data_IF_804567967017
#
_entry.id   IF_804567967017
#
_cell.length_a   1.000
_cell.length_b   1.000
_cell.length_c   1.000
_cell.angle_alpha   90.00
_cell.angle_beta   90.00
_cell.angle_gamma   90.00
#
_symmetry.space_group_name_H-M   'P 1'
#
loop_
_entity.id
_entity.type
_entity.pdbx_description
1 polymer ?
#
# COMPACT_ATOMS: atom_id res chain seq x y z
N UNK A 1 -45.75 23.69 -61.58
CA UNK A 1 -45.04 22.84 -60.81
C UNK A 1 -45.13 23.63 -59.39
N UNK A 2 -45.89 22.23 -58.58
CA UNK A 2 -46.54 22.95 -57.22
C UNK A 2 -45.57 22.88 -55.95
N UNK A 3 -45.33 24.07 -55.60
CA UNK A 3 -44.61 23.98 -54.29
C UNK A 3 -46.02 24.59 -53.14
N UNK A 4 -45.61 23.06 -52.71
CA UNK A 4 -46.24 22.55 -51.34
C UNK A 4 -45.30 23.90 -50.11
N UNK A 5 -46.35 24.48 -49.44
CA UNK A 5 -46.05 26.06 -49.14
C UNK A 5 -45.59 25.03 -47.63
N UNK A 6 -45.04 25.70 -46.86
CA UNK A 6 -44.77 24.94 -45.37
C UNK A 6 -45.74 24.90 -44.34
N UNK A 7 -46.41 23.99 -44.02
CA UNK A 7 -47.53 23.30 -42.89
C UNK A 7 -47.37 24.38 -41.70
N UNK A 8 -48.33 25.39 -41.08
CA UNK A 8 -48.10 26.18 -40.30
C UNK A 8 -47.65 25.49 -39.30
N UNK A 9 -46.83 25.09 -38.35
CA UNK A 9 -46.30 24.76 -36.99
C UNK A 9 -47.54 25.26 -35.93
N UNK A 10 -48.36 24.19 -35.15
CA UNK A 10 -49.21 24.74 -34.14
C UNK A 10 -48.70 25.58 -33.02
N UNK A 11 -49.23 26.78 -32.78
CA UNK A 11 -48.20 27.69 -31.27
C UNK A 11 -48.53 26.74 -30.53
N UNK A 12 -47.58 26.35 -29.38
CA UNK A 12 -48.08 25.84 -28.36
C UNK A 12 -48.61 26.44 -27.27
N UNK A 13 -49.22 26.25 -26.27
CA UNK A 13 -50.13 26.89 -25.23
C UNK A 13 -48.89 27.46 -24.62
N UNK A 14 -49.12 28.41 -23.35
CA UNK A 14 -48.33 28.74 -22.54
C UNK A 14 -48.08 27.56 -21.39
N UNK A 15 -48.96 26.87 -20.73
CA UNK A 15 -48.77 25.64 -20.11
C UNK A 15 -47.89 25.10 -20.49
N UNK A 16 -48.05 24.39 -22.24
CA UNK A 16 -46.76 23.70 -22.37
C UNK A 16 -45.20 24.42 -22.79
N UNK A 17 -45.27 25.58 -23.81
CA UNK A 17 -43.94 26.51 -23.14
C UNK A 17 -43.57 26.52 -21.61
N UNK A 18 -44.19 26.36 -21.00
CA UNK A 18 -44.02 26.72 -19.34
C UNK A 18 -43.02 25.61 -18.92
N UNK A 19 -43.71 23.75 -19.31
CA UNK A 19 -43.93 22.58 -18.48
C UNK A 19 -42.28 22.12 -19.30
N UNK A 20 -41.95 22.86 -20.64
CA UNK A 20 -40.93 22.60 -21.58
C UNK A 20 -39.55 23.18 -20.65
N UNK A 21 -39.72 24.52 -20.41
CA UNK A 21 -38.49 25.23 -19.64
C UNK A 21 -38.40 24.62 -18.49
N UNK A 22 -39.33 24.59 -17.22
CA UNK A 22 -39.22 23.78 -16.13
C UNK A 22 -38.19 22.14 -16.32
N UNK A 23 -39.03 21.24 -17.36
CA UNK A 23 -38.59 20.14 -17.88
C UNK A 23 -36.74 20.52 -18.24
N UNK A 24 -36.66 21.84 -18.65
CA UNK A 24 -35.34 21.84 -19.67
C UNK A 24 -34.16 22.14 -18.65
N UNK A 25 -34.60 23.43 -17.78
CA UNK A 25 -33.84 23.52 -16.12
C UNK A 25 -33.74 22.55 -15.36
N UNK A 26 -34.75 21.69 -15.25
CA UNK A 26 -34.52 20.36 -14.19
C UNK A 26 -33.56 19.56 -15.08
N UNK A 27 -33.39 19.54 -16.37
CA UNK A 27 -32.15 18.39 -16.68
C UNK A 27 -30.76 18.85 -16.94
N UNK A 28 -30.79 20.56 -16.95
CA UNK A 28 -29.94 21.29 -17.14
C UNK A 28 -28.89 21.29 -15.68
N UNK A 29 -30.13 21.18 -14.74
CA UNK A 29 -29.62 21.29 -12.97
C UNK A 29 -29.19 19.86 -12.63
N UNK A 30 -29.62 19.15 -13.15
CA UNK A 30 -28.93 17.68 -12.33
C UNK A 30 -27.86 17.04 -13.30
N UNK A 31 -27.60 17.68 -14.48
CA UNK A 31 -26.56 17.52 -15.58
C UNK A 31 -25.34 18.23 -14.94
N UNK A 32 -25.77 19.73 -14.23
CA UNK A 32 -24.82 20.25 -13.86
C UNK A 32 -24.44 20.03 -12.37
N UNK A 33 -25.43 18.96 -11.60
CA UNK A 33 -24.78 18.02 -10.09
C UNK A 33 -24.26 17.38 -10.42
N UNK A 34 -24.33 16.43 -11.74
CA UNK A 34 -24.07 15.21 -11.89
C UNK A 34 -22.01 15.77 -12.66
N UNK A 35 -22.00 16.71 -13.21
CA UNK A 35 -20.75 17.02 -13.22
C UNK A 35 -19.90 17.44 -12.71
N UNK A 36 -20.47 18.48 -11.46
CA UNK A 36 -19.90 18.39 -9.69
C UNK A 36 -19.35 17.70 -10.01
N UNK A 37 -20.31 16.56 -9.12
CA UNK A 37 -19.92 14.88 -8.44
C UNK A 37 -19.06 15.17 -9.07
N UNK A 38 -19.02 14.25 -10.26
CA UNK A 38 -17.86 13.67 -11.36
C UNK A 38 -16.71 14.35 -11.42
N UNK A 39 -16.67 15.92 -11.30
CA UNK A 39 -15.46 16.70 -11.03
C UNK A 39 -14.49 16.31 -10.04
N UNK A 40 -15.78 16.35 -8.96
CA UNK A 40 -14.98 16.39 -6.87
C UNK A 40 -14.64 14.87 -7.15
N UNK A 41 -15.39 13.71 -7.61
CA UNK A 41 -14.72 12.26 -7.55
C UNK A 41 -13.84 12.18 -8.18
N UNK A 42 -13.05 12.90 -9.52
CA UNK A 42 -11.87 12.59 -9.91
C UNK A 42 -10.79 13.84 -9.47
N UNK A 43 -11.24 14.91 -9.16
CA UNK A 43 -10.09 15.46 -8.22
C UNK A 43 -9.85 14.74 -7.11
N UNK A 44 -10.60 14.31 -5.99
CA UNK A 44 -10.25 13.65 -5.06
C UNK A 44 -9.26 12.04 -5.53
N UNK A 45 -9.78 11.26 -5.92
CA UNK A 45 -8.76 10.57 -6.85
C UNK A 45 -7.60 10.78 -7.35
N UNK A 46 -7.19 11.96 -7.92
CA UNK A 46 -6.14 12.43 -8.96
C UNK A 46 -5.11 12.90 -7.10
N UNK A 47 -6.21 13.16 -6.12
CA UNK A 47 -5.59 13.68 -4.67
C UNK A 47 -5.05 12.60 -4.12
N UNK A 48 -5.56 11.51 -4.06
CA UNK A 48 -5.24 10.45 -3.61
C UNK A 48 -3.98 9.58 -4.15
N UNK A 49 -4.14 9.02 -5.16
CA UNK A 49 -3.45 8.95 -6.25
C UNK A 49 -1.67 9.25 -6.24
N UNK A 50 -1.91 11.19 -6.28
CA UNK A 50 -0.70 11.89 -5.33
C UNK A 50 -0.16 11.70 -3.94
N UNK A 51 -0.96 11.58 -3.55
CA UNK A 51 -0.62 11.20 -1.80
C UNK A 51 -0.42 9.60 -1.62
N UNK A 52 -0.84 9.01 -2.44
CA UNK A 52 0.45 7.58 -2.82
C UNK A 52 1.59 7.29 -3.34
N UNK A 53 1.60 8.47 -3.73
CA UNK A 53 3.10 8.60 -4.79
C UNK A 53 3.83 9.33 -4.25
N UNK A 54 3.37 10.32 -2.80
CA UNK A 54 4.31 10.86 -2.48
C UNK A 54 4.74 10.43 -0.87
N UNK A 55 3.61 9.27 -0.47
CA UNK A 55 3.95 8.88 0.54
C UNK A 55 5.45 7.48 0.94
N UNK A 56 5.64 7.53 2.21
CA UNK A 56 6.86 6.55 2.67
C UNK A 56 6.40 5.32 2.16
N UNK A 57 6.92 4.67 1.05
CA UNK A 57 7.14 3.35 0.58
C UNK A 57 6.26 3.36 -0.77
N UNK A 58 6.01 4.77 -1.49
CA UNK A 58 5.08 4.97 -2.26
C UNK A 58 5.77 4.08 -3.82
N UNK A 59 5.25 4.28 -4.85
CA UNK A 59 5.52 3.99 -6.20
C UNK A 59 5.86 2.60 -6.28
N UNK A 60 5.68 2.03 -7.48
CA UNK A 60 5.23 0.73 -7.82
C UNK A 60 6.88 -0.60 -7.78
N UNK A 61 6.82 -1.49 -6.90
CA UNK A 61 7.95 -2.23 -7.53
C UNK A 61 7.36 -3.62 -8.09
N UNK A 62 8.88 -4.64 -8.17
CA UNK A 62 8.46 -6.19 -9.12
C UNK A 62 9.73 -7.08 -7.79
N UNK A 63 9.58 -7.45 -7.12
CA UNK A 63 10.36 -8.22 -6.56
C UNK A 63 9.89 -9.62 -7.00
N UNK A 64 10.79 -10.80 -5.64
CA UNK A 64 10.42 -12.12 -6.11
C UNK A 64 10.13 -12.50 -4.36
N UNK A 65 9.20 -13.40 -4.21
CA UNK A 65 9.42 -14.50 -3.07
C UNK A 65 10.67 -15.38 -2.72
N UNK A 66 10.11 -15.79 -1.69
CA UNK A 66 11.49 -16.58 -1.13
C UNK A 66 10.83 -18.24 -2.05
N UNK A 67 9.50 -18.22 -2.72
CA UNK A 67 9.06 -19.31 -3.93
C UNK A 67 9.51 -18.66 -4.60
N UNK A 68 10.43 -18.19 -5.24
CA UNK A 68 10.46 -17.61 -6.71
C UNK A 68 9.34 -16.94 -7.45
N UNK A 69 8.09 -16.78 -6.86
CA UNK A 69 7.18 -16.20 -7.40
C UNK A 69 7.37 -14.90 -7.22
N UNK A 70 6.89 -13.60 -8.36
CA UNK A 70 7.10 -12.36 -8.71
C UNK A 70 6.25 -11.51 -8.01
N UNK A 71 6.48 -10.62 -7.42
CA UNK A 71 5.88 -9.97 -6.73
C UNK A 71 5.52 -8.41 -6.71
N UNK A 72 4.56 -7.73 -6.79
CA UNK A 72 3.88 -6.65 -6.59
C UNK A 72 3.27 -5.68 -5.80
N UNK A 73 3.85 -4.69 -5.86
CA UNK A 73 3.11 -4.20 -4.78
C UNK A 73 1.67 -3.75 -4.94
N UNK A 74 1.36 -3.66 -6.39
CA UNK A 74 -0.52 -4.34 -5.68
C UNK A 74 -0.97 -5.26 -5.08
N UNK A 75 0.13 -6.60 -5.38
CA UNK A 75 -0.44 -8.12 -4.49
C UNK A 75 -0.60 -7.78 -2.99
N UNK A 76 -0.16 -6.61 -2.72
CA UNK A 76 -0.58 -6.29 -0.80
C UNK A 76 -1.66 -5.39 -0.32
N UNK A 77 -1.90 -4.58 -1.93
CA UNK A 77 -3.32 -3.46 -1.37
C UNK A 77 -4.71 -4.63 -0.78
N UNK A 78 -5.34 -3.57 -0.30
CA UNK A 78 -6.18 -4.60 0.61
C UNK A 78 -6.08 -5.30 1.85
N UNK A 79 -4.97 -5.16 2.10
CA UNK A 79 -4.02 -6.15 3.01
C UNK A 79 -3.46 -5.02 3.99
N UNK A 80 -3.13 -5.31 5.61
CA UNK A 80 -2.32 -4.51 6.29
C UNK A 80 -1.06 -5.24 6.02
N UNK A 81 0.01 -4.28 6.06
CA UNK A 81 1.19 -4.95 6.01
C UNK A 81 2.06 -4.45 7.24
N UNK A 82 2.63 -5.36 7.94
CA UNK A 82 4.34 -5.01 8.83
C UNK A 82 5.07 -5.55 8.00
N UNK A 83 6.07 -4.24 7.81
CA UNK A 83 7.67 -4.49 6.97
C UNK A 83 8.34 -4.62 7.29
N UNK A 84 9.30 -5.40 7.64
CA UNK A 84 10.67 -5.27 8.01
C UNK A 84 12.12 -5.53 6.74
N UNK A 85 12.96 -4.27 6.96
CA UNK A 85 14.51 -4.52 6.11
C UNK A 85 15.41 -5.18 7.09
N UNK A 86 16.07 -5.99 6.53
CA UNK A 86 17.08 -6.78 7.11
C UNK A 86 17.92 -7.80 6.07
N UNK A 87 18.51 -8.73 6.55
CA UNK A 87 19.18 -9.65 5.86
C UNK A 87 19.46 -10.90 6.56
N UNK A 88 19.83 -12.13 6.20
CA UNK A 88 20.05 -13.23 6.87
C UNK A 88 21.24 -13.40 7.73
N UNK A 89 22.53 -12.93 7.11
CA UNK A 89 23.46 -12.81 7.60
C UNK A 89 23.88 -11.77 9.11
N UNK A 90 22.79 -11.62 9.81
CA UNK A 90 22.66 -10.19 10.67
C UNK A 90 22.62 -11.32 11.99
N UNK A 91 24.04 -11.42 12.24
CA UNK A 91 23.92 -11.99 13.94
C UNK A 91 22.47 -12.24 14.62
N UNK A 92 22.22 -10.80 15.11
CA UNK A 92 21.43 -11.12 16.42
C UNK A 92 19.95 -9.80 16.29
N UNK A 93 20.17 -8.98 15.29
CA UNK A 93 19.26 -7.80 15.48
C UNK A 93 18.20 -8.24 14.90
N UNK A 94 18.67 -8.59 13.15
CA UNK A 94 17.13 -9.26 12.50
C UNK A 94 16.26 -10.06 13.04
N UNK A 95 16.79 -11.23 13.63
CA UNK A 95 16.44 -12.45 14.26
C UNK A 95 15.47 -12.24 15.25
N UNK A 96 16.00 -10.81 16.77
CA UNK A 96 15.01 -10.30 17.14
C UNK A 96 14.11 -9.47 16.97
N UNK A 97 14.05 -8.56 15.79
CA UNK A 97 13.04 -8.14 15.42
C UNK A 97 12.23 -8.76 14.60
N UNK A 98 12.43 -9.41 13.83
CA UNK A 98 11.82 -10.53 13.44
C UNK A 98 10.92 -11.40 14.28
N UNK A 99 11.05 -11.76 15.03
CA UNK A 99 10.83 -12.53 16.20
C UNK A 99 9.74 -11.72 16.92
N UNK A 100 10.18 -10.49 17.49
CA UNK A 100 9.16 -9.27 17.87
C UNK A 100 7.81 -9.45 17.17
N UNK A 101 8.19 -9.05 15.53
CA UNK A 101 7.42 -9.11 14.67
C UNK A 101 5.75 -9.97 14.56
N UNK A 102 6.63 -11.41 14.77
CA UNK A 102 5.88 -12.46 14.39
C UNK A 102 4.98 -12.58 15.91
N UNK A 103 5.39 -12.51 17.24
CA UNK A 103 4.64 -12.42 18.08
C UNK A 103 3.12 -11.29 17.91
N UNK A 104 3.98 -10.23 17.67
CA UNK A 104 3.08 -9.00 17.65
C UNK A 104 1.52 -9.63 16.98
N UNK A 105 2.20 -10.00 15.43
CA UNK A 105 1.36 -10.44 14.34
C UNK A 105 0.38 -11.70 15.35
N UNK A 106 1.05 -12.71 15.82
CA UNK A 106 -0.07 -13.76 16.70
C UNK A 106 -0.63 -12.88 17.27
N UNK A 107 -0.33 -11.93 17.95
CA UNK A 107 -1.31 -11.42 19.48
C UNK A 107 -2.24 -10.77 18.78
N UNK A 108 -2.49 -10.34 17.18
CA UNK A 108 -3.69 -9.77 16.51
C UNK A 108 -4.41 -11.52 15.90
N UNK A 109 -3.64 -11.94 15.58
CA UNK A 109 -4.58 -13.34 15.09
C UNK A 109 -5.61 -13.97 16.26
N UNK A 110 -5.36 -13.40 17.17
CA UNK A 110 -6.01 -14.27 18.56
C UNK A 110 -7.00 -13.56 18.72
N UNK A 111 -7.36 -12.45 17.82
CA UNK A 111 -8.82 -11.58 18.17
C UNK A 111 -9.52 -11.35 16.28
N UNK A 112 -10.53 -12.50 16.03
CA UNK A 112 -10.85 -12.86 14.91
C UNK A 112 -11.83 -11.26 14.22
N UNK A 113 -12.11 -10.80 14.87
CA UNK A 113 -12.83 -9.03 14.07
C UNK A 113 -11.60 -8.52 13.31
N UNK A 114 -10.10 -8.46 13.45
CA UNK A 114 -9.41 -7.65 13.19
C UNK A 114 -9.14 -8.23 11.45
N UNK A 115 -8.41 -7.29 10.72
CA UNK A 115 -8.38 -7.50 9.19
C UNK A 115 -7.29 -8.62 9.65
N UNK A 116 -6.91 -9.51 8.16
CA UNK A 116 -5.59 -9.88 8.45
C UNK A 116 -4.38 -9.10 7.94
N UNK A 117 -2.93 -9.45 8.92
CA UNK A 117 -2.35 -9.13 8.80
C UNK A 117 -1.08 -9.26 7.87
N UNK A 118 -0.23 -9.01 7.17
CA UNK A 118 0.91 -10.01 6.06
C UNK A 118 2.00 -9.01 6.91
N UNK A 119 3.02 -10.05 7.64
CA UNK A 119 4.02 -9.77 8.19
C UNK A 119 5.14 -10.00 6.55
N UNK A 120 6.18 -9.21 6.64
CA UNK A 120 7.33 -9.33 5.07
C UNK A 120 8.08 -8.99 5.48
N UNK A 121 8.95 -9.70 5.05
CA UNK A 121 10.45 -9.00 5.09
C UNK A 121 11.53 -8.55 4.03
N UNK A 122 11.90 -8.05 3.50
CA UNK A 122 12.72 -7.20 2.38
C UNK A 122 14.20 -7.42 2.69
N UNK A 123 14.77 -8.02 1.71
CA UNK A 123 16.47 -8.18 2.16
C UNK A 123 16.96 -6.85 1.91
N UNK A 124 18.06 -6.49 2.37
CA UNK A 124 19.02 -5.62 1.83
C UNK A 124 20.20 -5.95 1.21
N UNK A 125 20.12 -7.45 1.42
CA UNK A 125 21.49 -8.17 1.00
C UNK A 125 21.20 -9.21 0.02
N UNK A 126 21.08 -8.84 -1.16
CA UNK A 126 20.25 -9.44 -2.37
C UNK A 126 21.66 -10.61 -3.11
N UNK A 127 22.92 -10.43 -2.81
CA UNK A 127 24.11 -10.93 -3.28
C UNK A 127 24.15 -12.02 -2.31
N UNK A 128 23.50 -12.33 -1.13
CA UNK A 128 23.59 -13.53 0.10
C UNK A 128 22.25 -14.03 -0.04
N UNK A 129 20.96 -13.25 0.18
CA UNK A 129 20.12 -13.41 0.35
C UNK A 129 19.23 -13.84 -1.06
N UNK A 130 19.85 -15.31 -1.69
CA UNK A 130 18.79 -15.60 -2.34
C UNK A 130 17.35 -15.94 -1.91
N UNK A 131 16.41 -16.61 -2.89
CA UNK A 131 15.11 -17.06 -2.28
C UNK A 131 15.09 -18.19 -1.50
N UNK A 132 15.84 -18.97 -1.86
CA UNK A 132 16.46 -20.83 -0.61
C UNK A 132 16.75 -20.27 0.44
N UNK A 133 17.60 -19.22 0.56
CA UNK A 133 18.39 -18.34 1.86
C UNK A 133 17.58 -18.09 2.19
N UNK A 134 16.62 -17.14 1.87
CA UNK A 134 15.19 -16.59 2.66
C UNK A 134 13.89 -17.28 3.32
N UNK A 135 13.95 -18.57 2.41
CA UNK A 135 13.11 -19.53 3.19
C UNK A 135 13.40 -20.45 3.76
N UNK A 136 14.69 -20.45 3.80
CA UNK A 136 15.55 -21.19 5.20
C UNK A 136 15.22 -20.38 7.01
N UNK A 137 15.73 -18.74 6.26
CA UNK A 137 16.07 -18.42 7.24
C UNK A 137 15.00 -18.08 8.05
N UNK A 138 13.66 -17.74 7.26
CA UNK A 138 12.23 -17.09 7.29
C UNK A 138 11.12 -18.05 8.47
N UNK A 139 11.91 -19.40 7.85
CA UNK A 139 10.86 -20.86 8.27
C UNK A 139 10.66 -20.79 9.81
N UNK A 140 11.75 -20.51 10.51
CA UNK A 140 11.69 -20.26 12.19
C UNK A 140 10.96 -18.99 12.73
N UNK A 141 10.19 -18.66 11.94
CA UNK A 141 9.46 -17.04 12.85
C UNK A 141 7.96 -17.48 12.87
N UNK A 142 7.32 -16.93 11.85
CA UNK A 142 6.24 -17.11 11.60
C UNK A 142 5.51 -17.77 10.54
N UNK A 143 4.84 -18.21 10.16
CA UNK A 143 4.07 -19.23 8.94
C UNK A 143 3.46 -18.29 7.64
N UNK A 144 3.13 -17.28 8.03
CA UNK A 144 2.64 -16.23 7.43
C UNK A 144 3.39 -15.18 6.33
N UNK A 145 5.09 -15.25 7.00
CA UNK A 145 5.81 -14.07 7.06
C UNK A 145 6.21 -14.85 5.26
N UNK A 146 6.45 -13.48 4.43
CA UNK A 146 6.93 -13.30 3.22
C UNK A 146 7.73 -12.82 3.60
N UNK A 147 9.18 -13.19 2.52
CA UNK A 147 10.47 -12.78 2.15
C UNK A 147 10.92 -12.37 0.76
N UNK A 148 10.81 -11.57 0.50
CA UNK A 148 11.43 -10.26 -1.19
C UNK A 148 12.64 -10.40 -0.81
N UNK A 149 12.86 -10.96 -2.21
CA UNK A 149 14.32 -10.51 -2.48
C UNK A 149 14.46 -10.15 -4.49
N UNK A 150 15.23 -10.16 -5.05
CA UNK A 150 15.71 -9.39 -6.07
C UNK A 150 17.00 -8.97 -7.03
N UNK A 151 16.99 -8.25 -7.98
CA UNK A 151 18.07 -7.81 -8.19
C UNK A 151 18.58 -6.05 -7.24
N UNK A 152 20.25 -6.41 -6.84
CA UNK A 152 20.20 -5.47 -6.08
C UNK A 152 19.62 -3.88 -6.34
N UNK A 153 19.64 -3.50 -8.02
CA UNK A 153 18.98 -2.23 -8.23
C UNK A 153 17.40 -1.97 -7.41
N UNK A 154 17.13 -3.05 -7.66
CA UNK A 154 15.25 -3.34 -7.30
C UNK A 154 15.35 -3.13 -5.90
N UNK A 155 15.89 -3.94 -5.50
CA UNK A 155 16.25 -3.79 -3.88
C UNK A 155 16.50 -2.32 -3.17
N UNK A 156 17.48 -1.38 -3.39
CA UNK A 156 18.18 -0.19 -3.48
C UNK A 156 16.57 0.45 -3.61
N UNK A 157 16.17 0.72 -5.29
CA UNK A 157 14.78 1.41 -4.95
C UNK A 157 13.96 1.35 -3.89
N UNK A 158 13.46 0.24 -3.75
CA UNK A 158 12.41 -0.01 -2.46
C UNK A 158 13.06 0.61 -1.30
N UNK A 159 14.28 0.16 -0.78
CA UNK A 159 14.44 0.42 0.38
C UNK A 159 14.41 2.24 0.70
N UNK A 160 15.19 2.40 -0.78
CA UNK A 160 15.05 4.43 -0.86
C UNK A 160 13.82 5.22 -0.61
N UNK A 161 13.03 4.42 -1.36
CA UNK A 161 11.41 4.96 -1.17
C UNK A 161 10.87 5.09 0.45
N UNK A 162 11.56 3.78 0.95
CA UNK A 162 11.29 4.01 3.16
C UNK A 162 12.40 4.48 3.28
N UNK A 163 12.93 5.37 2.65
CA UNK A 163 14.15 5.83 3.33
C UNK A 163 14.62 5.34 4.43
N UNK A 164 14.96 3.70 3.92
CA UNK A 164 15.98 3.00 4.66
C UNK A 164 17.33 3.12 4.21
N UNK A 165 18.68 4.05 5.39
CA UNK A 165 19.67 3.77 5.33
C UNK A 165 20.32 2.66 5.41
N UNK A 166 21.21 2.21 4.79
CA UNK A 166 21.78 0.35 4.62
C UNK A 166 23.16 0.69 3.97
N UNK A 167 24.07 0.80 5.02
CA UNK A 167 25.86 0.87 4.53
C UNK A 167 26.54 -0.42 4.43
N UNK A 168 26.97 -1.10 3.80
CA UNK A 168 27.65 -2.29 3.89
C UNK A 168 28.77 -2.16 4.67
N UNK A 169 29.28 -2.56 5.44
CA UNK A 169 30.81 -2.31 6.18
C UNK A 169 31.90 -2.63 5.17
N UNK A 170 33.25 -2.73 5.85
CA UNK A 170 34.59 -3.13 5.10
C UNK A 170 34.34 -4.52 5.61
N UNK A 171 34.43 -5.53 4.55
CA UNK A 171 34.91 -6.92 4.48
C UNK A 171 36.00 -7.04 5.32
N UNK A 172 35.79 -8.38 6.22
CA UNK A 172 36.80 -8.88 6.94
C UNK A 172 37.95 -9.82 6.13
N UNK A 173 38.64 -10.28 7.11
CA UNK A 173 39.49 -11.17 6.35
C UNK A 173 39.05 -12.44 5.77
N UNK A 174 37.50 -13.00 6.13
CA UNK A 174 37.16 -14.33 5.57
C UNK A 174 36.40 -13.56 4.38
N UNK A 175 36.00 -12.20 4.06
CA UNK A 175 35.11 -11.46 3.22
C UNK A 175 33.67 -11.43 3.68
N UNK A 176 33.52 -11.71 4.71
CA UNK A 176 32.45 -11.17 5.63
C UNK A 176 32.25 -9.69 5.63
N UNK A 177 30.94 -9.34 5.69
CA UNK A 177 30.90 -7.99 5.80
C UNK A 177 28.81 -7.86 6.40
N UNK A 178 29.33 -6.89 7.83
CA UNK A 178 27.91 -6.47 8.15
C UNK A 178 27.13 -5.42 7.65
N UNK A 179 25.57 -5.60 7.38
CA UNK A 179 24.97 -4.05 6.83
C UNK A 179 24.74 -3.68 7.98
N UNK A 180 24.90 -2.55 8.13
CA UNK A 180 24.77 -0.86 9.17
C UNK A 180 23.03 -0.38 8.21
N UNK A 181 22.09 -0.99 8.51
CA UNK A 181 20.91 -0.59 8.65
C UNK A 181 19.83 0.22 9.73
N UNK A 182 18.74 1.21 9.10
CA UNK A 182 17.86 1.21 9.96
C UNK A 182 16.58 0.29 10.13
N UNK A 183 16.66 0.26 11.57
CA UNK A 183 16.46 -0.55 12.27
C UNK A 183 14.83 -0.71 12.96
N UNK A 184 13.68 -0.88 11.74
CA UNK A 184 12.28 -0.14 11.80
C UNK A 184 11.55 -0.80 11.34
N UNK A 185 10.28 -1.48 12.03
CA UNK A 185 9.10 -2.08 11.45
C UNK A 185 8.13 -1.07 10.81
N UNK A 186 7.96 -1.37 9.97
CA UNK A 186 6.80 -0.16 9.18
C UNK A 186 5.32 -0.41 9.13
N UNK A 187 4.42 -0.06 9.41
CA UNK A 187 3.04 -0.21 9.06
C UNK A 187 2.38 0.38 8.23
N UNK A 188 1.83 -0.32 7.34
CA UNK A 188 1.50 -0.09 5.99
C UNK A 188 0.15 -0.67 6.08
N UNK A 189 -1.28 0.43 5.56
CA UNK A 189 -2.71 0.38 5.28
C UNK A 189 -3.05 -0.31 4.20
N UNK A 190 -4.42 -0.59 4.26
CA UNK A 190 -4.82 -1.51 2.95
C UNK A 190 -4.48 -0.45 1.53
N UNK A 191 -4.23 0.73 1.37
CA UNK A 191 -4.32 1.35 0.67
C UNK A 191 -3.45 1.81 0.13
N UNK A 192 -1.78 0.39 0.67
CA UNK A 192 -0.50 0.87 0.37
C UNK A 192 0.18 2.50 0.91
N UNK A 193 -0.40 2.48 1.72
CA UNK A 193 0.33 4.36 2.60
C UNK A 193 0.43 3.82 3.93
N UNK A 194 1.82 4.13 3.96
CA UNK A 194 2.43 4.60 5.84
C UNK A 194 1.71 4.99 6.23
N UNK A 195 1.85 4.29 7.35
CA UNK A 195 0.40 4.72 8.46
C UNK A 195 1.46 5.24 10.23
N UNK A 196 2.77 4.20 9.92
CA UNK A 196 3.29 4.01 12.23
C UNK A 196 4.56 3.32 11.26
N UNK A 197 5.62 3.99 12.46
CA UNK A 197 6.79 3.04 12.53
C UNK A 197 7.36 2.26 14.09
N UNK A 198 8.01 1.31 13.92
CA UNK A 198 7.93 0.78 15.37
C UNK A 198 9.28 0.23 15.81
N UNK A 199 10.49 1.01 16.35
CA UNK A 199 11.92 1.05 16.41
C UNK A 199 11.92 -0.02 17.49
N UNK A 200 13.25 -0.48 17.72
CA UNK A 200 13.69 -1.51 18.88
C UNK A 200 13.06 -1.46 20.39
N UNK A 201 12.71 -0.10 20.83
CA UNK A 201 12.35 -0.26 21.92
C UNK A 201 11.03 -0.68 22.03
N UNK A 202 10.30 -0.73 21.49
CA UNK A 202 8.68 -1.19 20.99
C UNK A 202 8.69 -2.70 21.43
N UNK A 203 7.90 -2.96 22.37
CA UNK A 203 7.60 -4.34 22.78
C UNK A 203 6.57 -5.00 21.78
N UNK A 204 6.23 -6.29 20.97
CA UNK A 204 5.45 -6.99 20.46
C UNK A 204 4.29 -6.57 20.72
N UNK A 205 3.53 -6.24 22.14
CA UNK A 205 2.50 -5.82 23.14
C UNK A 205 2.09 -4.72 22.43
N UNK A 206 2.95 -3.49 22.71
CA UNK A 206 2.68 -1.91 22.26
C UNK A 206 2.50 -1.89 20.82
N UNK A 207 3.69 -2.81 20.20
CA UNK A 207 3.15 -2.66 18.61
C UNK A 207 1.59 -3.67 18.07
N UNK A 208 1.74 -4.69 18.68
CA UNK A 208 -0.24 -5.07 18.28
C UNK A 208 -0.90 -4.56 18.73
N UNK A 209 -0.94 -3.40 19.78
CA UNK A 209 -2.01 -2.27 20.32
C UNK A 209 -1.53 -1.46 19.50
N UNK A 210 -0.91 -0.93 19.08
CA UNK A 210 -1.07 0.03 17.86
C UNK A 210 -1.62 -0.54 17.20
N UNK A 211 -1.37 -1.37 15.84
CA UNK A 211 -1.66 -1.96 14.88
C UNK A 211 -3.21 -1.97 14.62
N UNK A 212 -3.85 -2.52 16.20
CA UNK A 212 -4.74 -2.70 16.26
C UNK A 212 -5.34 -1.29 16.19
N UNK A 213 -5.29 0.00 16.83
CA UNK A 213 -5.47 0.81 17.23
C UNK A 213 -6.35 1.77 15.32
N UNK A 214 -4.70 1.30 14.48
CA UNK A 214 -4.71 1.97 13.68
C UNK A 214 -5.88 0.52 12.70
N UNK A 215 -6.30 -0.30 12.93
CA UNK A 215 -7.32 -0.75 12.24
C UNK A 215 -8.55 -0.75 12.36
N UNK A 216 -8.80 -0.16 14.20
CA UNK A 216 -10.01 0.22 14.07
C UNK A 216 -10.49 1.79 14.33
N UNK A 217 -9.75 2.84 13.56
CA UNK A 217 -9.80 3.74 13.27
C UNK A 217 -9.91 4.07 12.31
N UNK A 218 -9.12 2.88 10.77
CA UNK A 218 -8.84 3.12 9.52
C UNK A 218 -10.30 3.67 8.90
N UNK A 219 -10.42 5.00 8.51
CA UNK A 219 -11.16 5.29 7.54
C UNK A 219 -10.72 5.20 6.03
N UNK A 220 -10.90 4.19 5.24
CA UNK A 220 -10.15 4.00 3.87
C UNK A 220 -10.81 5.39 3.39
N UNK A 221 -9.63 6.15 2.53
CA UNK A 221 -9.60 7.16 1.68
C UNK A 221 -11.16 7.00 0.76
N UNK A 222 -12.06 7.95 1.24
CA UNK A 222 -14.11 7.42 0.31
C UNK A 222 -13.96 7.03 -0.77
N UNK A 223 -14.35 6.74 -1.36
CA UNK A 223 -14.43 6.10 -3.19
C UNK A 223 -15.88 7.09 -3.96
#
# INVERSE_FOLDING_TARGET
SGGRGPEPVPALRLSQRLAVVVAATGLAGSAWLWLREEKERRRQRRRREELRELALGGGDFELQDQDGRPRRRTDFLGRWVLLYFGFTHCPDVCPEELEKMSRAVELLEKQPRLPELQPLFVTLDPERDDAAALRRFLRGFHPRLLGLTGSADAIWDVAKRFRVYASAGPRDADGDYIVDHTVLIYLLGPDGIFLDYYGRGKTEAQIAQSVRRHMETYEPLSL
#
